data_IF_446921298289
#
_entry.id   IF_446921298289
#
_cell.length_a   1.000
_cell.length_b   1.000
_cell.length_c   1.000
_cell.angle_alpha   90.00
_cell.angle_beta   90.00
_cell.angle_gamma   90.00
#
_symmetry.space_group_name_H-M   'P 1'
#
loop_
_entity.id
_entity.type
_entity.pdbx_description
1 polymer ?
#
# COMPACT_ATOMS: atom_id res chain seq x y z
N UNK A 1 -8.59 -24.77 8.53
CA UNK A 1 -7.94 -24.29 8.10
C UNK A 1 -7.80 -22.63 8.39
N UNK A 2 -6.43 -22.16 9.13
CA UNK A 2 -6.77 -20.76 9.47
C UNK A 2 -6.67 -19.64 8.38
N UNK A 3 -7.44 -19.09 8.50
CA UNK A 3 -8.10 -17.63 6.86
C UNK A 3 -6.14 -17.04 6.51
N UNK A 4 -5.88 -17.39 5.43
CA UNK A 4 -5.08 -16.91 5.06
C UNK A 4 -4.77 -14.80 4.84
N UNK A 5 -4.40 -14.62 5.29
CA UNK A 5 -4.31 -12.82 4.91
C UNK A 5 -2.57 -12.56 3.96
N UNK A 6 -3.64 -11.58 3.26
CA UNK A 6 -2.61 -10.61 2.24
C UNK A 6 -2.08 -9.55 2.81
N UNK A 7 -1.24 -9.06 3.21
CA UNK A 7 -0.29 -7.87 3.42
C UNK A 7 -0.23 -6.98 2.15
N UNK A 8 -0.82 -5.91 2.12
CA UNK A 8 -0.82 -5.15 0.86
C UNK A 8 0.10 -4.13 0.55
N UNK A 9 0.40 -3.69 1.67
CA UNK A 9 1.69 -2.64 1.66
C UNK A 9 2.56 -2.64 3.16
N UNK A 10 3.91 -2.93 3.24
CA UNK A 10 4.48 -3.46 3.89
C UNK A 10 6.27 -2.92 3.70
N UNK A 11 7.01 -2.18 4.30
CA UNK A 11 8.00 -1.78 4.11
C UNK A 11 9.40 -2.44 5.11
N UNK A 12 9.34 -4.31 4.79
CA UNK A 12 10.41 -4.96 5.55
C UNK A 12 11.29 -4.85 5.02
N UNK A 13 11.69 -4.04 3.58
CA UNK A 13 13.22 -3.92 3.29
C UNK A 13 14.09 -2.84 3.97
N UNK A 14 12.72 -2.43 4.73
CA UNK A 14 13.83 -1.01 5.52
C UNK A 14 14.79 -1.89 6.22
N UNK A 15 15.63 -0.66 6.94
CA UNK A 15 16.95 -0.82 7.67
C UNK A 15 16.26 -1.56 9.06
N UNK A 16 15.08 -1.44 9.30
CA UNK A 16 14.78 -1.17 10.83
C UNK A 16 14.44 -3.05 11.36
N UNK A 17 14.61 -3.31 9.81
CA UNK A 17 14.04 -5.11 9.72
C UNK A 17 15.68 -5.80 9.88
N UNK A 18 16.63 -5.56 9.96
CA UNK A 18 18.27 -6.01 8.97
C UNK A 18 18.62 -7.14 9.98
N UNK A 19 18.07 -6.70 11.27
CA UNK A 19 18.56 -7.46 12.23
C UNK A 19 17.92 -8.76 12.33
N UNK A 20 16.38 -8.71 12.00
CA UNK A 20 15.45 -9.96 12.39
C UNK A 20 14.55 -9.70 11.29
N UNK A 21 14.61 -9.67 9.98
CA UNK A 21 13.89 -9.71 9.00
C UNK A 21 13.36 -11.07 8.80
N UNK A 22 14.10 -12.03 8.61
CA UNK A 22 13.77 -13.37 8.07
C UNK A 22 12.85 -14.28 9.24
N UNK A 23 13.14 -13.86 10.79
CA UNK A 23 12.14 -14.11 12.13
C UNK A 23 10.70 -13.18 11.96
N UNK A 24 10.85 -11.77 11.76
CA UNK A 24 9.75 -11.20 10.98
C UNK A 24 8.56 -12.06 9.86
N UNK A 25 9.25 -12.35 8.95
CA UNK A 25 8.81 -13.17 7.81
C UNK A 25 7.95 -14.49 8.26
N UNK A 26 9.03 -15.32 9.24
CA UNK A 26 8.69 -16.32 9.85
C UNK A 26 7.30 -16.16 10.55
N UNK A 27 7.28 -15.02 11.86
CA UNK A 27 6.10 -14.61 12.18
C UNK A 27 4.68 -14.39 11.85
N UNK A 28 5.24 -13.53 10.77
CA UNK A 28 4.22 -13.31 9.65
C UNK A 28 3.01 -14.66 8.86
N UNK A 29 3.94 -15.62 8.25
CA UNK A 29 3.21 -16.97 8.33
C UNK A 29 2.28 -17.05 9.49
N UNK A 30 3.24 -18.03 10.63
CA UNK A 30 2.94 -18.33 11.94
C UNK A 30 1.44 -17.70 12.08
N UNK A 31 1.33 -16.24 11.62
CA UNK A 31 0.37 -15.31 12.14
C UNK A 31 -1.44 -15.88 11.01
N UNK A 32 -0.05 -16.13 9.91
CA UNK A 32 -1.41 -16.47 8.47
C UNK A 32 -1.79 -15.90 7.78
N UNK A 33 -0.64 -14.38 7.74
CA UNK A 33 -0.03 -14.02 6.51
C UNK A 33 1.11 -14.45 5.28
N UNK A 34 0.49 -14.92 4.39
CA UNK A 34 0.98 -16.11 3.62
C UNK A 34 1.47 -15.19 2.34
N UNK A 35 0.97 -13.73 2.10
CA UNK A 35 1.41 -13.01 1.46
C UNK A 35 1.83 -11.57 1.41
N UNK A 36 2.91 -11.00 0.73
CA UNK A 36 2.66 -9.82 1.10
C UNK A 36 3.03 -8.71 -0.08
N UNK A 37 3.36 -7.46 -0.17
CA UNK A 37 3.99 -6.43 -1.33
C UNK A 37 4.90 -5.72 -0.57
N UNK A 38 5.73 -5.46 -1.09
CA UNK A 38 6.99 -4.77 0.13
C UNK A 38 7.24 -3.67 -1.02
N UNK A 39 6.86 -2.08 -0.30
CA UNK A 39 6.79 -1.33 -0.53
C UNK A 39 8.59 -0.93 -1.42
N UNK A 40 9.07 -0.17 -2.55
CA UNK A 40 10.34 0.49 -2.78
C UNK A 40 10.16 1.32 -3.03
N UNK A 41 9.82 2.76 -2.21
CA UNK A 41 9.83 4.00 -2.38
C UNK A 41 10.04 4.96 -1.44
N UNK A 42 10.86 4.62 0.19
CA UNK A 42 11.18 5.45 0.67
C UNK A 42 13.05 5.66 1.05
N UNK A 43 12.91 7.19 0.99
CA UNK A 43 14.43 7.54 0.88
C UNK A 43 14.95 7.64 -0.85
N UNK A 44 16.33 7.21 -0.90
CA UNK A 44 16.70 6.68 -2.30
C UNK A 44 16.07 5.30 -2.78
N UNK A 45 16.79 5.24 -4.24
CA UNK A 45 16.35 4.32 -5.34
C UNK A 45 16.62 2.78 -4.74
N UNK A 46 17.81 2.97 -3.43
CA UNK A 46 17.97 1.61 -2.99
C UNK A 46 17.51 0.40 -2.56
N UNK A 47 15.65 1.63 -1.84
CA UNK A 47 14.82 1.07 -1.68
C UNK A 47 13.89 -0.29 -2.49
N UNK A 48 13.86 0.59 -3.83
CA UNK A 48 13.53 -0.18 -4.65
C UNK A 48 14.01 -1.85 -4.75
N UNK A 49 15.70 -1.17 -4.76
CA UNK A 49 16.45 -2.56 -5.03
C UNK A 49 16.65 -3.08 -4.08
N UNK A 50 16.36 -3.23 -2.83
CA UNK A 50 16.09 -3.99 -1.77
C UNK A 50 14.71 -4.69 -1.90
N UNK A 51 13.95 -4.02 -2.11
CA UNK A 51 12.72 -4.70 -2.37
C UNK A 51 12.34 -6.08 -3.53
N UNK A 52 13.03 -5.33 -4.54
CA UNK A 52 12.81 -6.29 -5.37
C UNK A 52 14.11 -7.98 -5.44
N UNK A 53 14.76 -7.08 -4.68
CA UNK A 53 15.94 -8.09 -4.16
C UNK A 53 15.04 -9.54 -2.80
N UNK A 54 14.47 -8.72 -2.04
CA UNK A 54 14.05 -9.59 -1.31
C UNK A 54 12.47 -10.49 -2.14
N UNK A 55 11.74 -9.65 -2.94
CA UNK A 55 11.04 -10.22 -3.87
C UNK A 55 11.13 -11.51 -4.62
N UNK A 56 12.36 -11.57 -5.09
CA UNK A 56 12.96 -12.34 -5.62
C UNK A 56 13.41 -13.47 -4.79
N UNK A 57 13.78 -13.62 -3.26
CA UNK A 57 14.10 -14.43 -2.41
C UNK A 57 12.80 -15.56 -1.98
N UNK A 58 11.91 -15.07 -2.32
CA UNK A 58 10.49 -15.40 -1.90
C UNK A 58 9.08 -15.08 -2.64
N UNK A 59 8.56 -16.51 -3.27
CA UNK A 59 7.99 -16.39 -3.98
C UNK A 59 6.20 -16.08 -3.83
N UNK A 60 6.45 -15.53 -2.67
CA UNK A 60 4.92 -15.41 -1.69
C UNK A 60 4.96 -13.76 -1.51
N UNK A 61 6.28 -12.84 -1.96
CA UNK A 61 6.49 -11.43 -1.73
C UNK A 61 6.96 -11.20 -3.22
N UNK A 62 5.84 -9.76 -3.14
CA UNK A 62 6.02 -8.61 -4.85
C UNK A 62 6.69 -7.63 -4.06
N UNK A 63 6.82 -6.76 -5.50
CA UNK A 63 7.28 -5.37 -5.11
C UNK A 63 6.87 -4.35 -5.29
N UNK A 64 6.67 -3.20 -5.37
CA UNK A 64 6.27 -1.60 -5.69
C UNK A 64 7.60 -1.13 -5.60
N UNK A 65 7.39 0.21 -7.06
CA UNK A 65 8.82 1.02 -6.83
C UNK A 65 8.12 2.26 -7.21
N UNK A 66 8.92 3.41 -6.42
CA UNK A 66 8.36 4.72 -6.64
C UNK A 66 9.35 5.68 -6.26
N UNK A 67 9.04 7.00 -5.90
CA UNK A 67 9.53 7.57 -4.89
C UNK A 67 8.42 8.10 -3.80
N UNK A 68 8.54 8.36 -3.02
CA UNK A 68 7.57 8.71 -2.00
C UNK A 68 7.53 9.88 -2.31
N UNK A 69 6.26 11.02 -1.99
CA UNK A 69 6.25 12.59 -1.78
C UNK A 69 6.97 13.09 -0.93
N UNK A 70 7.59 12.99 0.33
CA UNK A 70 8.19 13.02 1.22
C UNK A 70 9.98 13.56 0.52
N UNK A 71 10.22 12.36 -0.54
CA UNK A 71 11.75 12.35 -1.18
C UNK A 71 11.42 12.88 -2.43
N UNK A 72 10.47 13.19 -2.92
CA UNK A 72 10.28 13.69 -4.72
C UNK A 72 11.43 14.89 -5.01
N UNK A 73 11.64 15.29 -4.20
CA UNK A 73 12.59 16.34 -3.92
C UNK A 73 14.07 16.11 -4.78
N UNK A 74 14.17 14.92 -4.51
CA UNK A 74 15.88 14.05 -4.74
C UNK A 74 15.52 13.48 -6.16
N UNK A 75 14.80 13.71 -6.60
CA UNK A 75 14.21 12.59 -8.07
C UNK A 75 15.03 13.32 -8.95
N UNK A 76 16.36 12.36 -9.17
CA UNK A 76 16.91 12.87 -10.17
C UNK A 76 16.68 12.08 -11.68
N UNK A 77 17.33 12.36 -12.77
CA UNK A 77 17.22 11.48 -13.92
C UNK A 77 17.70 10.07 -13.68
N UNK A 78 18.81 9.97 -12.87
CA UNK A 78 19.57 9.21 -12.57
C UNK A 78 18.38 8.04 -11.14
N UNK A 79 18.06 8.23 -10.22
CA UNK A 79 16.67 7.68 -10.00
C UNK A 79 15.55 7.43 -10.33
N UNK A 80 15.56 8.41 -11.52
CA UNK A 80 14.34 7.99 -12.51
C UNK A 80 14.44 6.88 -13.39
N UNK A 81 15.90 6.48 -14.22
CA UNK A 81 16.51 5.67 -14.79
C UNK A 81 16.14 4.10 -14.04
N UNK A 82 16.67 4.24 -12.80
CA UNK A 82 16.46 2.87 -11.91
C UNK A 82 14.78 2.84 -11.83
N UNK A 83 13.97 3.34 -11.62
CA UNK A 83 12.74 3.21 -11.74
C UNK A 83 12.20 2.53 -12.53
N UNK A 84 12.23 2.94 -13.86
CA UNK A 84 11.90 2.87 -15.12
C UNK A 84 12.70 1.79 -15.76
N UNK A 85 13.64 1.27 -14.93
CA UNK A 85 14.47 -0.40 -15.17
C UNK A 85 13.75 -1.35 -14.11
N UNK A 86 13.24 -1.08 -13.06
CA UNK A 86 12.63 -1.74 -11.84
C UNK A 86 11.47 -1.96 -12.66
N UNK A 87 10.26 -1.02 -12.60
CA UNK A 87 9.06 -1.16 -13.01
C UNK A 87 8.76 -2.20 -13.85
N UNK A 88 9.99 -2.67 -14.75
CA UNK A 88 9.64 -4.09 -15.94
C UNK A 88 10.09 -5.14 -15.04
N UNK A 89 10.50 -5.09 -14.05
CA UNK A 89 11.02 -6.67 -13.79
C UNK A 89 10.00 -7.63 -13.18
N UNK A 90 9.85 -8.85 -13.41
CA UNK A 90 8.63 -9.34 -13.04
C UNK A 90 8.08 -9.56 -11.78
N UNK A 91 8.54 -9.28 -10.54
CA UNK A 91 8.45 -9.29 -9.55
C UNK A 91 8.03 -8.28 -9.12
N UNK A 92 8.00 -6.87 -10.24
CA UNK A 92 7.55 -5.70 -9.32
C UNK A 92 6.19 -5.80 -9.88
N UNK A 93 5.05 -5.35 -9.04
CA UNK A 93 3.36 -5.56 -9.41
C UNK A 93 2.45 -4.37 -9.25
N UNK A 94 3.52 -2.91 -8.92
CA UNK A 94 2.42 -2.04 -9.01
C UNK A 94 3.85 -0.89 -8.81
N UNK A 95 3.36 0.71 -9.52
CA UNK A 95 3.70 1.76 -9.33
C UNK A 95 3.83 2.65 -8.03
N UNK A 96 4.60 2.30 -7.18
CA UNK A 96 4.26 2.92 -5.62
C UNK A 96 5.16 3.20 -4.58
N UNK A 97 5.53 3.34 -3.56
CA UNK A 97 4.53 4.38 -3.38
C UNK A 97 4.54 5.71 -4.03
N UNK A 98 4.00 6.42 -4.72
CA UNK A 98 3.90 7.68 -4.48
C UNK A 98 2.51 8.60 -4.70
N UNK A 99 2.57 9.49 -4.92
CA UNK A 99 1.36 10.36 -4.24
C UNK A 99 1.53 12.13 -3.43
N UNK A 100 0.39 12.24 -2.90
CA UNK A 100 0.63 13.65 -2.30
C UNK A 100 0.90 13.42 -0.59
N UNK A 101 1.33 14.48 0.16
CA UNK A 101 1.57 14.68 1.46
C UNK A 101 1.65 15.99 1.71
N UNK A 102 0.40 16.74 2.11
CA UNK A 102 0.15 18.10 2.60
C UNK A 102 0.28 18.35 4.14
N UNK A 103 0.69 17.58 4.46
CA UNK A 103 0.70 17.46 6.13
C UNK A 103 2.29 17.31 6.58
N UNK A 104 3.35 16.74 5.76
CA UNK A 104 4.39 17.17 6.30
C UNK A 104 5.34 17.95 5.35
N UNK A 105 4.68 18.22 4.32
CA UNK A 105 5.41 19.27 3.02
C UNK A 105 6.95 19.13 2.85
N UNK A 106 7.17 17.72 3.03
CA UNK A 106 8.60 17.64 3.32
C UNK A 106 9.40 18.19 1.60
N UNK A 107 8.62 18.03 0.48
CA UNK A 107 8.90 18.02 -0.28
C UNK A 107 8.00 18.99 -0.58
N UNK A 108 8.45 20.15 -2.52
CA UNK A 108 7.29 21.07 -2.47
C UNK A 108 5.89 20.26 -3.21
N UNK A 109 5.05 21.14 -2.78
CA UNK A 109 3.64 20.30 -3.18
C UNK A 109 3.53 20.53 -5.33
N UNK A 110 4.44 21.20 -5.65
CA UNK A 110 3.99 21.50 -7.04
C UNK A 110 5.17 20.00 -7.30
N UNK A 111 6.69 19.76 -7.04
CA UNK A 111 6.79 18.29 -7.12
C UNK A 111 6.57 17.20 -6.57
N UNK A 112 5.64 16.91 -6.11
CA UNK A 112 4.68 16.04 -5.50
C UNK A 112 4.05 15.87 -6.62
N UNK A 113 3.31 16.79 -6.98
CA UNK A 113 2.26 16.49 -8.05
C UNK A 113 2.94 15.93 -9.55
N UNK A 114 3.81 16.99 -9.82
CA UNK A 114 4.52 16.26 -11.12
C UNK A 114 4.97 14.71 -10.95
N UNK A 115 5.60 14.57 -9.77
CA UNK A 115 6.36 13.20 -9.84
C UNK A 115 4.87 12.33 -9.52
N UNK A 116 3.89 13.10 -9.01
CA UNK A 116 2.53 11.67 -9.15
C UNK A 116 2.27 11.54 -10.51
N UNK A 117 1.84 12.57 -11.14
CA UNK A 117 1.40 12.33 -12.31
C UNK A 117 2.62 12.08 -13.60
N UNK A 118 3.96 11.80 -13.04
CA UNK A 118 5.32 10.63 -14.38
C UNK A 118 4.96 9.67 -13.74
N UNK A 119 4.87 9.11 -12.39
CA UNK A 119 5.09 7.91 -11.68
C UNK A 119 3.09 7.44 -12.19
N UNK A 120 2.38 7.65 -12.98
CA UNK A 120 0.89 7.25 -13.29
C UNK A 120 1.54 7.29 -14.89
N UNK A 121 1.99 7.80 -15.69
CA UNK A 121 2.33 7.76 -16.89
C UNK A 121 3.43 6.55 -17.10
N UNK A 122 4.56 6.26 -15.92
CA UNK A 122 5.63 4.84 -16.10
C UNK A 122 4.45 3.54 -15.20
N UNK A 123 3.54 4.15 -14.63
CA UNK A 123 2.55 2.53 -14.70
C UNK A 123 1.87 2.28 -15.59
N UNK A 124 1.53 3.12 -16.41
CA UNK A 124 0.23 2.75 -17.61
C UNK A 124 1.49 2.22 -18.71
N UNK A 125 2.62 2.94 -18.60
CA UNK A 125 3.20 2.44 -19.89
C UNK A 125 4.03 0.36 -19.87
N UNK A 126 3.80 0.57 -18.09
CA UNK A 126 4.44 -1.05 -17.91
C UNK A 126 2.85 -1.90 -17.45
N UNK A 127 2.06 -1.25 -17.81
CA UNK A 127 0.52 -1.69 -17.45
C UNK A 127 0.62 -2.41 -16.09
N UNK A 128 0.72 -1.25 -15.01
CA UNK A 128 0.41 -2.04 -13.66
C UNK A 128 0.12 -1.09 -13.02
N UNK A 129 -0.85 -1.23 -11.92
CA UNK A 129 -1.45 -0.31 -10.89
C UNK A 129 -0.67 0.48 -9.93
N UNK A 130 -1.40 1.83 -9.63
CA UNK A 130 -0.72 2.73 -8.86
C UNK A 130 -0.53 2.54 -7.64
N UNK A 131 0.18 2.74 -6.44
CA UNK A 131 0.06 2.49 -5.14
C UNK A 131 0.07 3.97 -4.86
N UNK A 132 -0.90 4.80 -4.10
CA UNK A 132 -1.04 5.99 -3.59
C UNK A 132 -0.69 6.28 -2.03
N UNK A 133 0.04 7.44 -1.84
CA UNK A 133 -0.01 7.71 -0.19
C UNK A 133 -0.71 9.14 -0.74
N UNK A 134 -1.50 9.63 0.34
CA UNK A 134 -2.56 10.67 -0.01
C UNK A 134 -3.04 11.02 1.84
N UNK A 135 -1.78 12.10 1.87
CA UNK A 135 -2.04 12.49 3.38
C UNK A 135 -2.49 14.14 3.01
N UNK A 136 -3.96 14.94 3.93
CA UNK A 136 -4.52 16.03 3.58
C UNK A 136 -4.36 16.81 2.51
N UNK A 137 -4.63 16.13 1.09
CA UNK A 137 -4.56 16.34 0.13
C UNK A 137 -5.24 15.82 -1.09
N UNK A 138 -6.58 15.11 -0.52
CA UNK A 138 -7.36 14.49 -1.20
C UNK A 138 -8.58 15.07 -2.28
N UNK A 139 -8.46 16.23 -2.15
CA UNK A 139 -9.18 16.70 -3.74
C UNK A 139 -8.22 16.85 -4.79
N UNK A 140 -6.63 17.30 -4.58
CA UNK A 140 -5.60 17.44 -5.40
C UNK A 140 -5.15 16.10 -6.05
N UNK A 141 -5.21 14.82 -5.29
CA UNK A 141 -5.30 13.56 -5.90
C UNK A 141 -6.04 13.03 -6.72
N UNK A 142 -7.50 12.98 -5.95
CA UNK A 142 -9.14 13.06 -6.78
C UNK A 142 -8.70 13.73 -8.33
N UNK A 143 -8.56 15.11 -8.28
CA UNK A 143 -8.10 15.58 -9.71
C UNK A 143 -7.31 15.01 -10.75
N UNK A 144 -5.81 14.72 -10.19
CA UNK A 144 -5.40 14.20 -10.84
C UNK A 144 -5.42 12.53 -10.88
N UNK A 145 -6.21 11.65 -10.66
CA UNK A 145 -6.55 10.49 -10.74
C UNK A 145 -7.38 10.67 -11.92
N UNK A 146 -7.92 11.88 -11.70
CA UNK A 146 -9.15 11.56 -13.23
C UNK A 146 -8.80 12.00 -14.57
N UNK A 147 -8.10 12.67 -14.37
CA UNK A 147 -7.57 13.19 -15.22
C UNK A 147 -6.47 12.63 -15.99
N UNK A 148 -5.29 11.57 -15.01
CA UNK A 148 -4.28 11.11 -15.41
C UNK A 148 -4.14 9.41 -15.46
N UNK A 149 -5.15 8.87 -14.97
CA UNK A 149 -5.17 7.64 -14.57
C UNK A 149 -5.99 7.02 -15.51
N UNK A 150 -5.80 6.07 -16.43
CA UNK A 150 -6.45 5.54 -17.35
C UNK A 150 -7.25 4.10 -17.04
N UNK A 151 -8.33 4.74 -17.68
CA UNK A 151 -9.39 3.54 -17.24
C UNK A 151 -9.07 1.77 -16.73
N UNK A 152 -9.30 1.33 -16.29
CA UNK A 152 -8.54 -0.31 -16.09
C UNK A 152 -7.52 -0.59 -15.61
N UNK A 153 -6.46 0.50 -15.32
CA UNK A 153 -4.88 0.27 -14.86
C UNK A 153 -5.16 -0.01 -13.10
N UNK A 154 -6.04 0.63 -12.64
CA UNK A 154 -6.28 0.38 -11.27
C UNK A 154 -5.29 1.12 -10.50
N UNK A 155 -5.63 1.51 -9.22
CA UNK A 155 -5.05 2.46 -8.18
C UNK A 155 -5.65 1.59 -6.83
N UNK A 156 -4.57 1.81 -6.09
CA UNK A 156 -4.58 1.67 -4.54
C UNK A 156 -4.58 2.66 -3.87
N UNK A 157 -5.69 3.09 -2.66
CA UNK A 157 -5.13 4.41 -2.00
C UNK A 157 -4.77 3.85 -0.75
N UNK A 158 -3.33 3.86 -0.13
CA UNK A 158 -2.73 2.93 0.50
C UNK A 158 -3.25 3.52 2.18
N UNK A 159 -3.23 2.65 3.21
CA UNK A 159 -3.60 3.45 3.86
C UNK A 159 -4.61 4.94 4.83
N UNK A 160 -5.47 4.71 4.10
CA UNK A 160 -6.55 5.32 3.67
C UNK A 160 -6.71 6.06 5.50
N UNK A 161 -6.46 7.70 5.27
CA UNK A 161 -6.25 8.46 6.65
C UNK A 161 -7.89 9.82 6.01
N UNK A 162 -8.62 9.55 5.04
CA UNK A 162 -9.70 10.40 4.82
C UNK A 162 -10.81 10.03 5.51
N UNK A 163 -11.79 10.90 4.83
CA UNK A 163 -13.46 11.17 5.44
C UNK A 163 -14.50 9.88 4.99
N UNK A 164 -15.34 9.45 5.00
CA UNK A 164 -16.10 8.94 4.52
C UNK A 164 -16.85 9.53 3.19
N UNK A 165 -16.71 10.59 2.94
CA UNK A 165 -17.17 11.00 1.93
C UNK A 165 -15.78 10.82 0.90
N UNK A 166 -14.94 11.17 1.24
CA UNK A 166 -13.09 10.70 0.38
C UNK A 166 -13.34 8.77 -0.07
N UNK A 167 -13.74 8.19 0.65
CA UNK A 167 -14.26 6.48 0.21
C UNK A 167 -14.89 6.21 -0.43
N UNK A 168 -16.28 7.21 -0.58
CA UNK A 168 -17.32 6.89 -1.42
C UNK A 168 -16.56 7.71 -3.22
N UNK A 169 -15.77 8.98 -3.05
CA UNK A 169 -15.15 9.49 -4.06
C UNK A 169 -14.36 8.95 -4.38
N UNK A 170 -13.13 8.09 -3.88
CA UNK A 170 -12.68 7.19 -4.51
C UNK A 170 -13.44 5.55 -4.94
N UNK A 171 -13.84 5.10 -4.51
CA UNK A 171 -14.71 4.55 -4.98
C UNK A 171 -15.62 4.04 -6.78
N UNK A 172 -15.66 5.38 -6.68
CA UNK A 172 -16.57 6.58 -7.63
C UNK A 172 -15.52 6.35 -8.90
N UNK A 173 -14.05 6.53 -8.41
CA UNK A 173 -13.01 6.00 -9.25
C UNK A 173 -12.61 4.76 -9.48
N UNK A 174 -13.24 3.69 -8.92
CA UNK A 174 -12.35 2.56 -9.20
C UNK A 174 -11.18 2.10 -8.08
N UNK A 175 -10.70 2.90 -7.56
CA UNK A 175 -9.98 2.86 -6.43
C UNK A 175 -10.09 1.47 -5.72
N UNK A 176 -9.24 0.92 -5.10
CA UNK A 176 -8.81 -0.13 -4.30
C UNK A 176 -8.67 1.10 -3.10
N UNK A 177 -8.96 0.64 -1.89
CA UNK A 177 -9.35 0.84 -0.51
C UNK A 177 -8.55 0.56 0.51
N UNK A 178 -6.99 0.72 0.88
CA UNK A 178 -6.37 -0.25 2.09
C UNK A 178 -6.81 0.53 3.29
N UNK A 179 -6.99 -0.14 4.48
CA UNK A 179 -6.87 0.16 5.97
C UNK A 179 -5.79 -0.29 6.45
N UNK A 180 -5.06 0.71 7.12
CA UNK A 180 -4.11 0.00 8.47
C UNK A 180 -4.26 -0.22 9.49
N UNK A 181 -3.12 -0.33 10.21
CA UNK A 181 -3.28 -0.60 11.75
C UNK A 181 -4.40 0.73 11.93
N UNK A 182 -3.86 1.97 11.84
CA UNK A 182 -4.37 3.50 12.06
C UNK A 182 -6.03 3.03 12.61
N UNK A 183 -6.72 2.02 11.81
CA UNK A 183 -8.39 2.15 11.86
C UNK A 183 -8.22 1.32 13.31
N UNK A 184 -7.96 0.66 14.13
CA UNK A 184 -7.49 -0.10 15.30
C UNK A 184 -7.77 0.87 16.59
N UNK A 185 -7.23 2.38 16.01
CA UNK A 185 -7.13 3.17 16.92
C UNK A 185 -8.27 4.42 17.66
N UNK A 186 -8.55 4.41 19.26
CA UNK A 186 -9.51 5.12 19.49
C UNK A 186 -9.94 6.14 18.78
N UNK A 187 -9.55 7.19 18.43
CA UNK A 187 -9.76 8.09 17.66
C UNK A 187 -10.11 7.49 15.99
N UNK A 188 -10.20 7.19 15.61
CA UNK A 188 -10.14 6.62 14.38
C UNK A 188 -11.34 6.44 13.90
N UNK A 189 -12.54 7.02 14.56
CA UNK A 189 -14.29 6.74 14.53
C UNK A 189 -13.96 7.17 12.76
N UNK A 190 -13.76 7.61 12.02
CA UNK A 190 -14.60 8.23 10.60
C UNK A 190 -13.82 7.54 9.82
N UNK A 191 -12.56 6.45 9.95
CA UNK A 191 -12.12 5.62 9.40
C UNK A 191 -12.66 3.78 9.34
N UNK A 192 -13.27 3.99 10.84
CA UNK A 192 -14.23 3.26 10.92
C UNK A 192 -15.18 3.30 10.46
N UNK A 193 -15.83 4.17 9.68
CA UNK A 193 -17.41 4.95 9.75
C UNK A 193 -17.01 4.87 7.95
N UNK A 194 -16.11 4.78 7.16
CA UNK A 194 -15.79 4.83 5.79
C UNK A 194 -15.48 3.33 5.22
N UNK A 195 -15.27 2.47 6.13
CA UNK A 195 -15.03 0.59 5.48
C UNK A 195 -16.01 -0.06 4.91
N UNK A 196 -17.71 0.51 5.62
CA UNK A 196 -18.33 -0.18 5.35
C UNK A 196 -19.00 0.73 3.50
N UNK A 197 -18.60 1.91 3.56
CA UNK A 197 -18.50 2.60 2.31
C UNK A 197 -17.84 2.00 0.79
N UNK A 198 -16.66 1.90 1.43
CA UNK A 198 -15.89 1.16 0.25
C UNK A 198 -16.59 -0.45 -0.44
N UNK A 199 -16.92 -0.53 -1.48
CA UNK A 199 -17.56 -1.65 -2.40
C UNK A 199 -16.53 -2.72 -1.72
N UNK A 200 -16.89 -4.18 -1.26
CA UNK A 200 -16.32 -5.14 -0.89
C UNK A 200 -15.09 -5.59 -1.84
N UNK A 201 -15.61 -5.81 -3.37
CA UNK A 201 -14.53 -6.29 -4.08
C UNK A 201 -13.48 -4.92 -4.01
N UNK A 202 -13.49 -4.18 -3.67
CA UNK A 202 -11.97 -3.04 -3.59
C UNK A 202 -11.55 -2.57 -2.38
N UNK A 203 -11.93 -3.54 -0.99
CA UNK A 203 -11.32 -3.66 0.10
C UNK A 203 -9.99 -4.26 0.54
N UNK A 204 -9.11 -3.35 0.78
CA UNK A 204 -8.04 -4.10 1.24
C UNK A 204 -7.48 -3.70 2.58
N UNK A 205 -6.52 -4.71 3.41
CA UNK A 205 -5.62 -4.31 4.65
C UNK A 205 -4.30 -4.48 4.50
N UNK A 206 -3.76 -3.71 5.38
CA UNK A 206 -2.40 -3.87 4.93
C UNK A 206 -1.79 -3.31 6.69
N UNK A 207 -0.15 -3.60 6.84
CA UNK A 207 0.01 -2.76 7.95
C UNK A 207 1.12 -1.75 8.13
N UNK A 208 1.46 -1.19 6.96
CA UNK A 208 2.33 -0.12 6.57
C UNK A 208 3.72 -0.30 7.95
N UNK A 209 4.16 -1.99 7.99
CA UNK A 209 5.21 -1.86 9.07
C UNK A 209 6.32 -1.03 8.13
N UNK A 210 7.45 -0.10 9.52
CA UNK A 210 7.60 -0.72 10.47
C UNK A 210 6.82 0.30 11.27
N UNK A 211 5.80 1.49 10.46
CA UNK A 211 5.16 2.51 11.11
C UNK A 211 3.40 1.80 11.64
N UNK A 212 3.14 2.67 12.45
CA UNK A 212 1.19 2.45 12.65
C UNK A 212 0.71 1.31 13.50
N UNK A 213 1.58 0.40 14.14
CA UNK A 213 1.29 -0.53 14.93
C UNK A 213 -0.24 -0.21 15.75
N UNK A 214 -0.47 -1.78 15.32
CA UNK A 214 -2.17 -1.40 15.61
C UNK A 214 -2.38 -1.51 17.41
N UNK A 215 -3.65 -1.61 17.44
CA UNK A 215 -4.23 -2.23 19.04
C UNK A 215 -3.99 -3.68 19.09
N UNK A 216 -3.86 -4.54 19.78
CA UNK A 216 -3.13 -3.60 21.02
C UNK A 216 -1.58 -3.64 21.28
N UNK A 217 -1.06 -3.69 19.86
CA UNK A 217 0.63 -3.42 19.64
C UNK A 217 1.07 -2.41 19.41
N UNK A 218 0.05 -1.17 20.18
CA UNK A 218 0.61 0.06 20.41
C UNK A 218 2.40 0.53 21.34
N UNK A 219 2.88 1.44 20.54
CA UNK A 219 4.69 1.23 21.17
C UNK A 219 5.52 0.60 20.54
N UNK A 220 5.14 -0.46 19.89
CA UNK A 220 6.40 -1.81 19.37
C UNK A 220 6.12 -1.45 18.06
N UNK A 221 7.49 -1.64 17.31
CA UNK A 221 7.44 -1.48 15.76
C UNK A 221 6.55 -2.33 15.28
N UNK A 222 6.36 -2.23 14.01
CA UNK A 222 4.56 -2.73 13.37
C UNK A 222 5.50 -3.70 12.97
N UNK A 223 4.65 -5.31 12.58
CA UNK A 223 5.25 -5.60 11.60
C UNK A 223 4.05 -6.76 10.67
N UNK A 224 4.31 -7.19 9.96
CA UNK A 224 3.44 -7.56 8.88
C UNK A 224 2.45 -8.52 9.48
N UNK A 225 2.62 -9.71 10.99
CA UNK A 225 2.24 -10.57 11.36
C UNK A 225 1.10 -9.87 11.83
N UNK A 226 0.98 -8.44 12.11
CA UNK A 226 -0.23 -7.31 12.96
C UNK A 226 -1.31 -6.79 12.09
N UNK A 227 -1.23 -7.38 10.81
CA UNK A 227 -2.51 -7.30 9.60
C UNK A 227 -3.38 -8.16 10.37
N UNK A 228 -3.41 -8.80 11.56
CA UNK A 228 -4.57 -10.05 11.98
C UNK A 228 -5.37 -8.85 12.62
N UNK A 229 -4.88 -7.68 13.48
CA UNK A 229 -5.66 -6.89 14.32
C UNK A 229 -6.13 -5.91 13.60
N UNK A 230 -5.92 -5.76 12.48
CA UNK A 230 -6.63 -4.56 11.41
C UNK A 230 -7.30 -5.21 10.95
N UNK A 231 -7.28 -6.55 10.48
CA UNK A 231 -8.55 -7.72 9.90
C UNK A 231 -9.90 -7.85 11.01
N UNK A 232 -9.30 -8.33 12.11
CA UNK A 232 -10.43 -8.48 13.10
C UNK A 232 -11.29 -6.59 13.15
N UNK A 233 -10.41 -5.78 13.14
CA UNK A 233 -11.58 -4.55 12.98
C UNK A 233 -12.59 -4.12 11.11
N UNK A 234 -11.54 -4.54 10.53
CA UNK A 234 -12.11 -4.19 9.31
C UNK A 234 -13.28 -4.68 9.05
N UNK A 235 -13.14 -6.45 9.82
CA UNK A 235 -14.15 -7.40 9.58
C UNK A 235 -15.54 -7.00 10.03
N UNK A 236 -15.01 -6.56 11.40
CA UNK A 236 -16.61 -6.26 11.92
C UNK A 236 -17.25 -4.71 11.27
N UNK A 237 -16.40 -3.84 11.50
CA UNK A 237 -16.94 -2.34 10.48
C UNK A 237 -17.79 -2.99 8.95
N UNK A 238 -17.33 -3.63 8.43
CA UNK A 238 -17.68 -3.94 6.65
C UNK A 238 -18.94 -4.89 6.94
N UNK A 239 -19.29 -5.72 8.28
CA UNK A 239 -20.14 -6.96 8.62
C UNK A 239 -19.95 -8.06 7.61
N UNK A 240 -19.03 -8.37 8.05
CA UNK A 240 -18.16 -9.59 7.76
C UNK A 240 -17.55 -10.52 8.94
N UNK A 241 -17.64 -11.59 8.70
CA UNK A 241 -16.62 -12.72 9.66
C UNK A 241 -15.09 -12.61 9.12
N UNK A 242 -14.17 -12.64 9.98
CA UNK A 242 -12.74 -12.67 9.77
C UNK A 242 -12.68 -13.36 8.77
N UNK A 243 -13.06 -14.68 8.41
CA UNK A 243 -12.60 -15.60 7.39
C UNK A 243 -13.31 -15.11 5.98
N UNK A 244 -14.61 -14.46 5.85
CA UNK A 244 -14.87 -13.89 4.81
C UNK A 244 -14.01 -12.05 4.26
N UNK A 245 -13.35 -11.49 5.10
CA UNK A 245 -12.72 -10.55 5.28
C UNK A 245 -11.30 -10.78 4.39
N UNK A 246 -10.80 -12.06 5.02
CA UNK A 246 -9.17 -12.70 4.59
C UNK A 246 -9.68 -13.19 3.39
N UNK A 247 -10.66 -14.17 3.15
CA UNK A 247 -10.96 -14.52 1.91
C UNK A 247 -10.52 -13.08 0.51
N UNK A 248 -12.08 -12.48 1.05
CA UNK A 248 -12.20 -11.25 -0.03
C UNK A 248 -10.94 -10.42 -0.41
N UNK A 249 -10.01 -9.78 0.46
CA UNK A 249 -8.88 -8.98 0.64
C UNK A 249 -7.88 -9.73 -0.11
N UNK A 250 -8.12 -10.13 0.50
CA UNK A 250 -6.69 -11.64 -0.41
C UNK A 250 -7.43 -11.65 -1.89
N UNK A 251 -8.17 -11.94 -1.91
CA UNK A 251 -8.51 -12.07 -3.61
C UNK A 251 -8.90 -10.74 -4.56
N UNK A 252 -8.95 -9.68 -3.37
CA UNK A 252 -8.76 -8.19 -3.90
C UNK A 252 -7.32 -7.86 -4.20
N UNK A 253 -6.22 -8.34 -3.23
CA UNK A 253 -4.89 -7.96 -3.62
C UNK A 253 -4.77 -9.06 -4.80
N UNK A 254 -4.92 -10.11 -4.97
CA UNK A 254 -4.60 -10.36 -6.32
C UNK A 254 -5.04 -9.98 -7.35
N UNK A 255 -6.05 -9.61 -7.42
CA UNK A 255 -6.67 -9.13 -8.53
C UNK A 255 -5.97 -7.76 -8.96
N UNK A 256 -6.08 -6.65 -7.86
CA UNK A 256 -5.28 -5.40 -8.48
C UNK A 256 -3.73 -5.85 -8.93
N UNK A 257 -3.11 -6.53 -8.31
CA UNK A 257 -2.01 -6.81 -8.93
C UNK A 257 -1.62 -7.83 -9.69
N UNK A 258 -2.82 -8.09 -10.08
CA UNK A 258 -2.87 -9.34 -11.42
C UNK A 258 -2.03 -10.41 -11.15
N UNK A 259 -2.06 -10.76 -9.88
CA UNK A 259 -1.49 -12.05 -9.40
C UNK A 259 -2.18 -13.67 -9.74
N UNK A 260 -1.56 -14.56 -9.79
CA UNK A 260 -2.26 -15.60 -10.23
C UNK A 260 -2.21 -16.68 -8.83
N UNK A 261 -3.57 -17.07 -8.67
CA UNK A 261 -3.96 -17.83 -7.44
C UNK A 261 -2.86 -19.00 -7.63
N UNK A 262 -2.13 -19.19 -7.06
CA UNK A 262 -1.37 -20.34 -6.65
C UNK A 262 -1.78 -21.38 -5.83
#
# INVERSE_FOLDING_TARGET
>A
MTAQLFDSHAHVDGPEFDADRDEVLARARAAGVQRMVVIGAVGDPSSAERSVALAERDPNIWATVATHPHDVKGLTPEWWAIHERLARHPRVVGIGETGLDYYYDHSPREAQRDAFVKFIALAKQVDKPVVCHIRDAHDDARAILREHLPAGLGCIIHCFTGTPDDARAYAELDCYVSFSGIVTYKTAQPLRDAVPLVPRERLLIETDCPYLSPVPKRGKRCEPGFVVHTAEVVAREAGLSYEELAAQTTANALRIYRLADA
#
